data_IF_127816243255
#
_entry.id   IF_127816243255
#
_cell.length_a   1.000
_cell.length_b   1.000
_cell.length_c   1.000
_cell.angle_alpha   90.00
_cell.angle_beta   90.00
_cell.angle_gamma   90.00
#
_symmetry.space_group_name_H-M   'P 1'
#
loop_
_entity.id
_entity.type
_entity.pdbx_description
1 polymer ?
#
# COMPACT_ATOMS: atom_id res chain seq x y z
N UNK A 1 -16.52 11.91 10.39
CA UNK A 1 -15.13 12.13 10.39
C UNK A 1 -14.44 11.30 11.23
N UNK A 2 -13.03 10.95 10.29
CA UNK A 2 -12.53 9.82 11.17
C UNK A 2 -11.36 10.03 10.78
N UNK A 3 -10.76 10.36 12.44
CA UNK A 3 -9.03 10.82 11.78
C UNK A 3 -8.46 10.50 13.34
N UNK A 4 -7.58 9.84 13.45
CA UNK A 4 -6.27 9.16 14.50
C UNK A 4 -5.13 9.68 14.68
N UNK A 5 -4.72 9.84 15.78
CA UNK A 5 -3.37 10.17 15.89
C UNK A 5 -2.63 9.05 17.15
N UNK A 6 -1.39 8.56 16.59
CA UNK A 6 -0.98 7.69 17.21
C UNK A 6 0.22 7.70 17.30
N UNK A 7 1.30 7.67 18.47
CA UNK A 7 2.49 7.79 18.81
C UNK A 7 3.38 6.44 18.81
N UNK A 8 4.48 6.19 18.50
CA UNK A 8 5.20 5.08 18.50
C UNK A 8 6.42 5.31 18.61
N UNK A 9 7.46 4.18 18.95
CA UNK A 9 9.14 3.77 19.45
C UNK A 9 9.23 5.23 19.88
N UNK A 10 8.65 5.67 20.93
CA UNK A 10 9.13 6.65 22.16
C UNK A 10 8.88 8.19 21.60
N UNK A 11 7.84 8.46 20.89
CA UNK A 11 7.17 9.23 20.31
C UNK A 11 8.11 9.96 19.34
N UNK A 12 9.15 9.16 18.27
CA UNK A 12 9.47 9.24 17.44
C UNK A 12 8.98 9.25 16.06
N UNK A 13 7.61 8.84 16.12
CA UNK A 13 6.97 8.42 14.78
C UNK A 13 5.33 8.94 15.15
N UNK A 14 4.82 9.82 14.78
CA UNK A 14 3.69 10.05 14.52
C UNK A 14 2.65 9.59 13.44
N UNK A 15 1.65 9.05 14.02
CA UNK A 15 0.97 8.39 12.55
C UNK A 15 -0.15 8.61 12.60
N UNK A 16 -0.79 9.74 11.58
CA UNK A 16 -1.86 10.34 11.45
C UNK A 16 -2.75 9.36 10.41
N UNK A 17 -3.59 9.08 10.71
CA UNK A 17 -4.50 7.96 9.83
C UNK A 17 -6.03 8.71 9.57
N UNK A 18 -6.31 8.57 8.63
CA UNK A 18 -7.57 8.87 8.18
C UNK A 18 -8.83 7.76 7.26
N UNK A 19 -9.95 7.60 7.29
CA UNK A 19 -10.79 7.45 6.89
C UNK A 19 -11.94 8.20 6.43
N UNK A 20 -12.69 7.67 5.48
CA UNK A 20 -13.67 8.12 4.70
C UNK A 20 -15.06 8.08 6.04
N UNK A 21 -16.00 8.91 6.25
CA UNK A 21 -16.98 8.70 6.57
C UNK A 21 -18.16 8.93 6.01
N UNK A 22 -17.97 8.44 4.58
CA UNK A 22 -19.05 8.12 3.39
C UNK A 22 -19.82 6.51 4.59
N UNK A 23 -21.37 6.90 4.48
CA UNK A 23 -22.16 6.38 5.03
C UNK A 23 -22.53 5.22 4.15
N UNK A 24 -22.22 4.96 2.89
CA UNK A 24 -22.19 3.61 1.93
C UNK A 24 -21.08 3.09 2.02
N UNK A 25 -19.77 3.70 2.89
CA UNK A 25 -18.77 2.51 3.52
C UNK A 25 -19.69 1.91 4.09
N UNK A 26 -19.44 0.02 4.10
CA UNK A 26 -19.60 -0.51 5.58
C UNK A 26 -18.71 -0.53 6.77
N UNK A 27 -17.53 -0.33 6.19
CA UNK A 27 -16.50 -0.29 7.29
C UNK A 27 -15.67 0.81 7.11
N UNK A 28 -14.75 1.61 8.21
CA UNK A 28 -14.09 2.82 7.42
C UNK A 28 -12.61 2.21 6.85
N UNK A 29 -12.26 2.19 6.07
CA UNK A 29 -10.82 1.87 5.45
C UNK A 29 -10.13 2.97 5.42
N UNK A 30 -8.78 2.57 6.27
CA UNK A 30 -8.19 3.49 6.64
C UNK A 30 -7.00 3.43 5.90
N UNK A 31 -6.11 4.90 5.37
CA UNK A 31 -5.04 5.02 5.30
C UNK A 31 -4.28 5.64 6.51
N UNK A 32 -2.98 5.57 6.12
CA UNK A 32 -2.01 5.83 7.18
C UNK A 32 -0.76 6.67 6.68
N UNK A 33 -0.31 8.32 7.21
CA UNK A 33 1.13 8.43 6.74
C UNK A 33 1.43 8.66 8.15
N UNK A 34 2.97 8.80 7.96
CA UNK A 34 3.57 8.62 9.21
C UNK A 34 5.06 10.02 8.71
N UNK A 35 4.58 10.60 10.07
CA UNK A 35 5.67 11.77 10.21
C UNK A 35 7.09 11.67 11.27
N UNK A 36 8.13 11.35 10.82
CA UNK A 36 9.98 10.94 11.29
C UNK A 36 10.23 11.98 11.16
N UNK A 37 10.98 13.06 12.67
CA UNK A 37 12.17 13.93 12.48
C UNK A 37 11.94 14.75 11.23
N UNK A 38 10.33 15.58 10.62
CA UNK A 38 10.05 16.33 9.81
C UNK A 38 10.31 15.91 8.34
N UNK A 39 10.32 14.21 7.92
CA UNK A 39 9.99 13.98 7.00
C UNK A 39 8.47 13.17 7.31
N UNK A 40 7.65 13.56 6.27
CA UNK A 40 6.27 13.09 6.55
C UNK A 40 6.31 12.02 4.75
N UNK A 41 5.74 10.40 5.71
CA UNK A 41 5.88 9.32 4.47
C UNK A 41 4.38 9.28 3.85
N UNK A 42 4.47 9.81 2.78
CA UNK A 42 2.59 9.52 2.16
C UNK A 42 1.81 10.81 2.77
N UNK A 43 0.56 11.10 2.56
CA UNK A 43 0.06 12.05 2.56
C UNK A 43 -1.46 12.03 2.55
N UNK A 44 -1.94 10.80 2.69
CA UNK A 44 -3.30 10.63 2.49
C UNK A 44 -4.33 10.67 1.41
N UNK A 45 -5.42 10.68 1.63
CA UNK A 45 -6.42 10.33 0.46
C UNK A 45 -6.83 12.32 0.42
N UNK A 46 -7.53 12.97 -0.78
CA UNK A 46 -8.09 13.68 -1.29
C UNK A 46 -8.95 13.95 0.06
N UNK A 47 -9.87 13.37 -0.11
CA UNK A 47 -10.84 13.36 1.30
C UNK A 47 -10.67 13.91 2.30
N UNK A 48 -9.76 13.49 2.91
CA UNK A 48 -9.18 14.02 4.27
C UNK A 48 -8.03 15.12 3.31
N UNK A 49 -7.98 16.11 2.77
CA UNK A 49 -7.27 17.46 2.86
C UNK A 49 -7.51 18.14 3.91
N UNK A 50 -8.69 18.40 4.23
CA UNK A 50 -9.22 19.41 5.13
C UNK A 50 -8.54 19.13 6.53
N UNK A 51 -8.42 17.32 6.60
CA UNK A 51 -8.18 16.87 7.91
C UNK A 51 -6.26 16.71 8.39
N UNK A 52 -5.61 16.61 7.07
CA UNK A 52 -4.17 16.95 6.82
C UNK A 52 -4.13 18.82 6.99
N UNK A 53 -5.00 19.63 6.81
CA UNK A 53 -4.73 20.88 6.89
C UNK A 53 -4.49 21.33 8.19
N UNK A 54 -5.06 20.50 9.17
CA UNK A 54 -5.69 20.96 10.47
C UNK A 54 -4.66 20.18 11.47
N UNK A 55 -4.22 19.20 10.89
CA UNK A 55 -3.25 18.12 11.32
C UNK A 55 -1.84 19.00 11.11
N UNK A 56 -1.65 19.12 10.18
CA UNK A 56 -0.22 20.16 9.41
C UNK A 56 0.22 21.49 10.44
N UNK A 57 -1.55 21.95 10.41
CA UNK A 57 -1.38 23.08 11.35
C UNK A 57 -1.05 23.15 12.51
N UNK A 58 -1.37 21.90 13.30
CA UNK A 58 -1.84 21.68 14.87
C UNK A 58 -0.11 20.84 15.56
N UNK A 59 0.55 20.68 14.02
CA UNK A 59 1.96 20.49 14.80
C UNK A 59 2.95 21.25 15.46
N UNK A 60 3.69 21.18 16.76
CA UNK A 60 4.87 21.89 17.28
C UNK A 60 5.49 22.38 16.77
N UNK A 61 6.14 23.60 16.70
CA UNK A 61 7.33 24.03 16.21
C UNK A 61 8.48 23.31 15.64
N UNK A 62 8.68 22.40 16.69
CA UNK A 62 9.68 21.21 16.90
C UNK A 62 9.77 19.91 15.42
N UNK A 63 8.14 19.62 15.47
CA UNK A 63 7.46 18.61 14.80
C UNK A 63 7.08 18.82 13.79
N UNK A 64 7.23 20.16 12.90
CA UNK A 64 7.18 20.82 10.97
C UNK A 64 7.52 19.73 10.28
N UNK A 65 7.16 19.41 9.41
CA UNK A 65 7.28 18.57 8.11
C UNK A 65 8.42 19.40 7.51
N UNK A 66 9.74 19.00 6.73
CA UNK A 66 10.36 19.97 6.31
C UNK A 66 10.63 19.09 4.72
N UNK A 67 9.94 17.86 4.30
CA UNK A 67 9.42 16.98 3.03
C UNK A 67 8.45 15.63 3.17
N UNK A 68 7.93 15.98 2.34
CA UNK A 68 7.62 14.49 2.18
C UNK A 68 7.47 13.95 0.90
N UNK A 69 7.84 12.45 1.52
CA UNK A 69 8.05 11.22 0.57
C UNK A 69 6.80 10.20 0.19
N UNK A 70 6.20 10.25 -1.22
CA UNK A 70 5.32 9.38 -2.11
C UNK A 70 5.83 8.12 -1.92
N UNK A 71 5.47 7.34 -1.46
CA UNK A 71 5.90 5.55 -1.65
C UNK A 71 5.39 5.08 -2.99
N UNK A 72 3.57 5.64 -3.47
CA UNK A 72 3.27 5.20 -4.47
C UNK A 72 2.08 5.85 -4.60
N UNK A 73 1.58 6.00 -5.97
CA UNK A 73 0.95 7.04 -7.03
C UNK A 73 -0.59 6.74 -6.28
N UNK A 74 -0.85 5.76 -5.33
CA UNK A 74 -2.50 6.00 -5.05
C UNK A 74 -2.93 6.79 -4.51
N UNK A 75 -4.32 7.19 -4.85
CA UNK A 75 -4.93 8.49 -4.07
C UNK A 75 -4.61 8.54 -2.54
N UNK A 76 -5.30 7.21 -1.51
CA UNK A 76 -4.87 6.84 -0.54
C UNK A 76 -3.57 7.27 -0.04
N UNK A 77 -2.70 7.52 -0.65
CA UNK A 77 -1.19 7.64 -0.37
C UNK A 77 -0.72 8.98 -0.97
N UNK A 78 -1.12 9.64 -1.56
CA UNK A 78 -0.39 10.58 -2.63
C UNK A 78 -1.59 11.87 -2.83
N UNK A 79 -2.89 11.72 -2.32
CA UNK A 79 -3.77 12.62 -2.27
C UNK A 79 -3.67 14.14 -1.65
N UNK A 80 -3.32 14.07 -0.53
CA UNK A 80 -2.86 15.42 0.26
C UNK A 80 -1.51 15.94 -0.32
N UNK A 81 -0.15 15.45 -1.64
CA UNK A 81 0.42 15.44 -1.95
C UNK A 81 0.42 17.48 -2.15
N UNK A 82 -0.43 17.68 -3.36
CA UNK A 82 -0.93 18.88 -3.88
C UNK A 82 -1.04 19.74 -2.56
N UNK A 83 -1.91 19.58 -1.70
CA UNK A 83 -1.99 20.48 -0.70
C UNK A 83 -0.85 20.93 0.23
N UNK A 84 0.22 20.09 0.24
CA UNK A 84 1.40 20.07 1.56
C UNK A 84 2.15 20.48 0.68
N UNK A 85 2.16 20.74 -0.76
CA UNK A 85 3.13 21.58 -1.76
C UNK A 85 2.41 23.16 -2.42
N UNK A 86 1.34 23.11 -2.59
CA UNK A 86 0.91 24.60 -2.67
C UNK A 86 0.68 25.53 -1.38
N UNK A 87 -0.18 24.61 -0.71
CA UNK A 87 -0.23 25.67 0.34
C UNK A 87 1.22 25.63 1.73
N UNK A 88 1.63 24.51 1.59
CA UNK A 88 2.37 24.88 3.01
C UNK A 88 3.92 25.06 2.67
N UNK A 89 4.43 24.66 1.13
CA UNK A 89 5.45 25.01 0.36
C UNK A 89 6.84 23.79 0.48
N UNK A 90 5.54 22.44 1.06
CA UNK A 90 6.12 21.15 1.43
C UNK A 90 6.89 20.68 0.36
N UNK A 91 7.92 20.40 -0.12
CA UNK A 91 8.90 19.66 -1.17
C UNK A 91 8.29 18.63 -0.90
N UNK A 92 7.47 18.08 -2.28
CA UNK A 92 7.22 16.55 -2.66
C UNK A 92 8.31 15.74 -3.32
N UNK A 93 8.81 14.35 -2.23
CA UNK A 93 9.33 13.68 -3.27
C UNK A 93 9.33 11.89 -3.23
N UNK A 94 9.48 11.30 -4.90
CA UNK A 94 9.07 9.99 -4.66
C UNK A 94 9.98 9.48 -5.68
N UNK A 95 9.71 8.29 -5.60
CA UNK A 95 10.31 7.28 -6.94
C UNK A 95 10.36 7.69 -8.35
N UNK A 96 11.24 7.59 -9.19
CA UNK A 96 11.36 8.14 -10.68
C UNK A 96 9.80 7.32 -11.26
N UNK A 97 9.45 6.06 -11.24
CA UNK A 97 8.46 6.01 -12.13
C UNK A 97 7.26 6.25 -11.64
N UNK A 98 7.10 7.43 -9.91
CA UNK A 98 5.52 7.88 -10.37
C UNK A 98 5.97 9.34 -10.17
N UNK A 99 6.89 9.90 -11.04
CA UNK A 99 6.94 11.41 -10.93
C UNK A 99 5.70 11.84 -12.55
N UNK A 100 6.29 10.77 -13.54
CA UNK A 100 4.84 11.52 -14.94
C UNK A 100 3.94 11.42 -13.97
N UNK A 101 3.02 10.46 -13.02
CA UNK A 101 1.72 10.56 -12.50
C UNK A 101 1.61 11.34 -11.87
N UNK A 102 2.47 11.58 -10.75
CA UNK A 102 2.39 12.76 -9.56
C UNK A 102 2.15 14.21 -10.43
N UNK A 103 2.96 14.46 -11.64
CA UNK A 103 3.19 15.17 -12.61
C UNK A 103 1.70 15.87 -12.97
N UNK A 104 1.22 14.45 -13.66
CA UNK A 104 -1.02 15.05 -14.53
C UNK A 104 -1.67 14.60 -13.41
N UNK A 105 -1.35 13.99 -12.56
CA UNK A 105 -2.36 13.78 -11.67
C UNK A 105 -3.38 12.79 -12.38
N UNK A 106 -4.22 12.18 -11.25
CA UNK A 106 -5.08 11.19 -11.99
C UNK A 106 -6.51 10.52 -11.21
N UNK A 107 -7.40 10.81 -12.56
CA UNK A 107 -8.39 10.72 -11.41
C UNK A 107 -9.22 8.92 -11.79
N UNK A 108 -9.65 8.73 -10.46
CA UNK A 108 -9.95 6.87 -10.12
C UNK A 108 -11.64 6.81 -10.41
N UNK A 109 -11.61 5.77 -10.25
CA UNK A 109 -13.13 5.19 -10.88
C UNK A 109 -13.74 5.33 -9.58
N UNK A 110 -15.05 5.32 -9.91
CA UNK A 110 -16.30 5.86 -8.87
C UNK A 110 -16.14 5.13 -7.50
N UNK A 111 -15.91 3.46 -7.37
CA UNK A 111 -15.70 3.16 -6.37
C UNK A 111 -14.43 3.42 -5.83
N UNK A 112 -13.88 3.88 -6.27
CA UNK A 112 -12.38 4.36 -5.17
C UNK A 112 -12.94 6.19 -5.12
N UNK A 113 -13.46 6.63 -6.13
CA UNK A 113 -13.62 8.07 -5.38
C UNK A 113 -14.58 8.29 -3.83
N UNK A 114 -15.38 6.93 -3.88
CA UNK A 114 -16.40 7.03 -2.55
C UNK A 114 -15.94 6.82 -1.23
N UNK A 115 -14.71 6.10 -1.49
CA UNK A 115 -13.79 6.12 -0.21
C UNK A 115 -12.80 7.14 0.08
N UNK A 116 -11.89 7.16 -1.05
CA UNK A 116 -10.78 8.21 -0.89
C UNK A 116 -11.06 9.68 -1.65
N UNK A 117 -11.86 10.07 -2.09
CA UNK A 117 -11.80 11.50 -2.78
C UNK A 117 -11.98 11.27 -4.51
N UNK A 118 -11.80 12.46 -5.10
CA UNK A 118 -12.36 12.71 -6.59
C UNK A 118 -11.35 12.36 -7.02
N UNK A 119 -9.89 12.68 -6.95
CA UNK A 119 -8.86 12.81 -8.04
C UNK A 119 -7.66 13.12 -6.85
N UNK A 120 -6.38 12.85 -7.59
CA UNK A 120 -5.24 13.36 -7.12
C UNK A 120 -4.52 14.67 -8.08
N UNK A 121 -4.70 15.46 -7.68
CA UNK A 121 -3.98 16.81 -8.49
C UNK A 121 -2.72 16.84 -8.47
N UNK A 122 -2.56 17.16 -9.87
CA UNK A 122 -1.29 17.43 -10.09
C UNK A 122 -0.09 18.43 -9.00
N UNK A 123 1.38 17.66 -9.09
CA UNK A 123 2.08 17.90 -7.96
C UNK A 123 3.47 17.90 -8.63
N UNK A 124 4.28 18.70 -9.05
CA UNK A 124 5.60 18.77 -9.05
C UNK A 124 6.57 18.22 -7.98
N UNK A 125 6.86 16.78 -8.03
CA UNK A 125 7.73 16.07 -7.10
C UNK A 125 9.05 15.97 -7.67
N UNK A 126 10.29 15.63 -6.47
CA UNK A 126 11.56 15.92 -6.69
C UNK A 126 11.87 14.27 -7.09
N UNK A 127 12.45 13.84 -8.06
CA UNK A 127 13.11 12.21 -8.09
C UNK A 127 13.75 12.23 -7.34
N UNK A 128 13.78 11.16 -5.67
CA UNK A 128 15.27 10.55 -5.56
C UNK A 128 15.35 9.35 -5.53
N UNK A 129 16.44 8.86 -5.34
CA UNK A 129 17.13 7.68 -5.38
C UNK A 129 18.10 7.03 -4.77
N UNK A 130 18.64 8.22 -3.84
CA UNK A 130 18.77 7.76 -2.55
C UNK A 130 18.65 7.80 -1.56
N UNK A 131 19.24 7.64 -0.35
CA UNK A 131 18.58 7.51 0.84
C UNK A 131 18.10 8.71 1.41
N UNK A 132 17.06 8.77 2.15
CA UNK A 132 16.48 10.04 2.75
C UNK A 132 16.69 10.31 4.36
N UNK A 133 17.71 11.71 4.04
CA UNK A 133 18.11 12.05 5.75
C UNK A 133 16.47 12.53 6.07
N UNK A 134 16.41 12.52 7.64
CA UNK A 134 15.56 13.23 7.87
C UNK A 134 16.26 14.82 8.21
N UNK A 135 15.33 15.84 9.28
CA UNK A 135 15.75 17.65 9.29
C UNK A 135 16.71 17.13 10.03
N UNK A 136 17.08 16.46 11.70
CA UNK A 136 18.15 16.84 12.71
C UNK A 136 19.43 15.82 12.05
N UNK A 137 18.74 14.69 10.55
CA UNK A 137 19.90 14.03 10.49
C UNK A 137 19.94 12.53 11.20
N UNK A 138 18.71 12.35 12.33
CA UNK A 138 18.63 11.41 12.85
C UNK A 138 18.86 9.98 12.87
N UNK A 139 17.93 10.44 11.60
CA UNK A 139 17.57 8.96 10.96
C UNK A 139 17.55 8.90 9.44
N UNK A 140 18.13 7.91 8.41
CA UNK A 140 18.67 7.42 7.26
C UNK A 140 17.54 6.62 7.09
N UNK A 141 16.79 6.82 5.75
CA UNK A 141 16.22 5.48 5.39
C UNK A 141 16.15 5.13 3.76
N UNK A 142 16.59 3.83 3.86
CA UNK A 142 17.11 3.58 2.70
C UNK A 142 15.95 2.92 1.83
N UNK A 143 15.88 3.21 0.77
CA UNK A 143 14.78 3.39 -0.12
C UNK A 143 15.14 1.89 -1.36
N UNK A 144 14.03 1.65 -1.31
CA UNK A 144 13.82 -0.35 -1.50
C UNK A 144 12.53 -0.26 -1.89
N UNK A 145 12.29 -0.72 -3.16
CA UNK A 145 11.65 -1.01 -4.48
C UNK A 145 10.87 -2.22 -4.00
N UNK A 146 9.46 -2.25 -3.84
CA UNK A 146 8.32 -3.37 -3.66
C UNK A 146 7.72 -3.53 -4.74
N UNK A 147 7.47 -4.25 -5.68
CA UNK A 147 6.57 -3.89 -6.74
C UNK A 147 5.39 -4.86 -6.61
N UNK A 148 4.04 -4.93 -6.91
CA UNK A 148 3.39 -5.96 -7.41
C UNK A 148 1.54 -5.51 -6.96
N UNK A 149 2.24 -4.39 -5.80
CA UNK A 149 1.03 -3.50 -5.40
C UNK A 149 0.69 -2.61 -6.57
N UNK A 150 2.29 -1.91 -6.94
CA UNK A 150 1.94 -0.78 -7.40
C UNK A 150 3.04 -1.08 -7.98
N UNK A 151 3.82 -0.52 -9.42
CA UNK A 151 4.78 -0.67 -10.13
C UNK A 151 5.75 0.08 -10.01
N UNK A 152 5.39 1.56 -9.12
CA UNK A 152 6.24 2.40 -8.53
C UNK A 152 6.74 2.38 -6.96
N UNK A 153 5.80 1.42 -6.61
CA UNK A 153 6.41 1.79 -5.21
C UNK A 153 7.04 1.59 -4.16
N UNK A 154 7.90 2.43 -3.69
CA UNK A 154 9.36 2.57 -2.64
C UNK A 154 9.08 2.58 -1.40
N UNK A 155 9.45 1.41 -0.38
CA UNK A 155 9.19 0.72 0.97
C UNK A 155 10.34 2.31 1.57
N UNK A 156 10.44 2.36 2.75
CA UNK A 156 11.64 3.51 3.22
C UNK A 156 12.19 2.25 4.43
N UNK A 157 13.53 2.38 4.42
CA UNK A 157 13.92 1.36 5.60
C UNK A 157 14.89 2.00 6.35
N UNK A 158 14.72 2.18 7.74
CA UNK A 158 15.83 2.50 8.78
C UNK A 158 16.35 1.74 9.82
N UNK A 159 17.52 1.39 9.33
CA UNK A 159 18.56 -0.38 9.23
C UNK A 159 18.52 0.29 11.16
N UNK A 160 18.88 1.15 11.37
CA UNK A 160 19.45 1.27 13.23
C UNK A 160 18.33 1.19 14.26
N UNK A 161 16.86 1.67 13.92
CA UNK A 161 15.59 1.34 14.51
C UNK A 161 15.01 0.34 13.87
N UNK A 162 15.30 -0.87 13.62
CA UNK A 162 14.86 -1.77 12.35
C UNK A 162 13.16 -1.28 12.34
N UNK A 163 13.02 -0.11 11.31
CA UNK A 163 11.49 0.37 10.79
C UNK A 163 11.92 0.25 9.30
N UNK A 164 10.29 -0.27 8.89
CA UNK A 164 9.89 -0.57 7.49
C UNK A 164 8.58 -0.08 7.28
N UNK A 165 8.64 1.40 6.66
CA UNK A 165 7.56 1.99 6.26
C UNK A 165 6.77 1.07 4.34
N UNK A 166 6.32 0.41 4.29
CA UNK A 166 5.89 -0.18 3.66
C UNK A 166 4.51 0.10 2.86
N UNK A 167 3.81 1.10 3.14
CA UNK A 167 2.97 1.47 2.78
C UNK A 167 2.22 -0.17 2.17
N UNK A 168 1.91 -0.16 1.02
CA UNK A 168 0.35 -1.59 0.44
C UNK A 168 1.38 -2.58 0.05
N UNK A 169 2.70 -2.60 0.48
CA UNK A 169 3.34 -3.81 -0.15
C UNK A 169 3.29 -4.81 0.89
N UNK A 170 2.95 -4.71 1.83
CA UNK A 170 3.08 -5.86 3.08
C UNK A 170 1.48 -5.63 3.76
N UNK A 171 0.69 -6.47 3.16
CA UNK A 171 -0.58 -6.58 3.74
C UNK A 171 -0.96 -7.72 4.83
N UNK A 172 -1.72 -7.40 5.79
CA UNK A 172 -2.39 -8.21 6.89
C UNK A 172 -2.56 -9.75 6.53
N UNK A 173 -3.31 -9.58 5.15
CA UNK A 173 -4.34 -10.74 4.32
C UNK A 173 -4.18 -10.23 3.08
N UNK A 174 -3.98 -11.53 2.51
CA UNK A 174 -4.22 -11.44 0.68
C UNK A 174 -5.47 -12.27 0.58
N UNK A 175 -6.69 -11.42 0.14
CA UNK A 175 -7.98 -12.12 0.61
C UNK A 175 -8.58 -12.01 -1.76
N UNK A 176 -7.94 -11.00 -1.91
CA UNK A 176 -8.57 -10.34 -3.15
C UNK A 176 -6.93 -9.47 -3.46
N UNK A 177 -7.02 -9.24 -5.27
CA UNK A 177 -6.38 -8.49 -5.83
C UNK A 177 -7.40 -7.50 -6.75
N UNK A 178 -6.75 -5.98 -7.03
CA UNK A 178 -7.04 -5.79 -8.61
C UNK A 178 -7.00 -6.11 -9.83
N UNK A 179 -7.48 -6.57 -10.49
CA UNK A 179 -7.20 -7.01 -11.84
C UNK A 179 -6.64 -6.51 -12.97
N UNK A 180 -6.76 -6.92 -14.01
CA UNK A 180 -6.19 -6.45 -15.29
C UNK A 180 -7.29 -5.54 -16.14
N UNK A 181 -8.67 -5.98 -15.76
CA UNK A 181 -9.70 -4.80 -15.83
C UNK A 181 -9.77 -3.63 -14.67
N UNK A 182 -8.69 -3.28 -13.89
CA UNK A 182 -8.68 -2.45 -12.91
C UNK A 182 -7.55 -1.57 -13.37
N UNK A 183 -7.51 -0.15 -13.41
CA UNK A 183 -6.40 0.93 -13.47
C UNK A 183 -5.05 0.74 -12.96
N UNK A 184 -5.54 0.24 -11.66
CA UNK A 184 -4.34 -0.95 -10.64
C UNK A 184 -3.83 -2.01 -10.47
N UNK A 185 -3.51 -2.92 -11.99
CA UNK A 185 -4.02 -4.12 -11.36
C UNK A 185 -2.59 -4.39 -10.42
N UNK A 186 -2.60 -5.98 -9.71
CA UNK A 186 -2.02 -6.01 -9.08
C UNK A 186 -1.21 -7.60 -9.23
N UNK A 187 -0.30 -8.03 -9.05
CA UNK A 187 -0.06 -9.56 -9.14
C UNK A 187 0.44 -9.91 -7.62
N UNK A 188 0.13 -11.08 -7.57
CA UNK A 188 0.63 -11.63 -6.48
C UNK A 188 2.11 -12.34 -6.51
N UNK A 189 2.66 -12.79 -7.92
CA UNK A 189 4.04 -13.36 -7.93
C UNK A 189 4.75 -12.46 -7.58
N UNK A 190 4.63 -11.12 -8.05
CA UNK A 190 5.75 -9.59 -7.75
C UNK A 190 5.35 -9.61 -6.36
N UNK A 191 4.42 -9.38 -5.71
CA UNK A 191 4.20 -9.22 -4.12
C UNK A 191 4.81 -10.33 -3.23
N UNK A 192 4.68 -11.57 -4.27
CA UNK A 192 5.71 -12.87 -3.17
C UNK A 192 7.06 -12.54 -3.19
N UNK A 193 7.41 -12.09 -4.52
CA UNK A 193 8.79 -11.68 -4.30
C UNK A 193 9.11 -10.61 -3.94
N UNK A 194 8.29 -9.55 -3.59
CA UNK A 194 9.27 -8.11 -2.98
C UNK A 194 8.84 -8.46 -1.49
N UNK A 195 7.77 -9.44 -0.76
CA UNK A 195 8.15 -9.80 0.60
C UNK A 195 9.33 -10.66 0.54
N UNK A 196 9.84 -11.83 -0.18
CA UNK A 196 11.02 -12.25 -0.13
C UNK A 196 12.47 -11.37 -0.35
N UNK A 197 12.49 -10.77 -1.39
CA UNK A 197 13.13 -9.72 -1.08
C UNK A 197 13.40 -8.75 0.04
N UNK A 198 12.11 -8.19 0.20
CA UNK A 198 12.30 -7.54 2.19
C UNK A 198 12.65 -8.09 3.40
N UNK A 199 12.32 -9.85 3.16
CA UNK A 199 12.77 -10.80 4.41
C UNK A 199 14.73 -10.53 4.03
N UNK A 200 14.94 -10.70 3.07
CA UNK A 200 16.39 -11.06 2.52
C UNK A 200 16.80 -9.81 3.12
N UNK A 201 16.62 -8.66 2.55
CA UNK A 201 17.26 -7.11 3.19
C UNK A 201 17.35 -6.65 4.37
N UNK A 202 16.23 -7.09 5.20
CA UNK A 202 16.23 -6.91 6.78
C UNK A 202 16.76 -7.60 7.56
N UNK A 203 17.74 -9.14 7.10
CA UNK A 203 18.33 -9.81 7.46
C UNK A 203 19.45 -9.16 8.95
N UNK A 204 19.17 -9.43 10.03
CA UNK A 204 19.79 -8.97 11.39
C UNK A 204 18.84 -8.39 12.41
N UNK A 205 17.54 -7.57 12.02
CA UNK A 205 16.38 -6.76 11.98
C UNK A 205 16.20 -7.97 13.29
N UNK A 206 16.39 -8.34 14.41
CA UNK A 206 15.47 -8.66 15.01
C UNK A 206 14.41 -8.38 15.72
N UNK A 207 14.37 -7.06 16.12
CA UNK A 207 13.34 -6.31 16.36
C UNK A 207 12.32 -6.06 15.29
N UNK A 208 12.28 -5.94 13.95
CA UNK A 208 11.92 -5.02 12.68
C UNK A 208 10.45 -4.91 12.99
N UNK A 209 10.05 -3.60 13.13
CA UNK A 209 8.59 -2.79 12.76
C UNK A 209 8.18 -2.55 11.53
N UNK A 210 7.45 -3.11 11.10
CA UNK A 210 6.62 -3.13 10.11
C UNK A 210 5.82 -1.96 10.44
N UNK A 211 5.48 -1.06 9.37
CA UNK A 211 4.46 0.14 9.34
C UNK A 211 3.79 0.06 7.91
N UNK A 212 2.42 -0.47 7.98
CA UNK A 212 1.80 -0.99 6.87
C UNK A 212 0.73 0.28 6.73
N UNK A 213 -0.41 0.72 5.70
CA UNK A 213 -1.18 1.77 5.72
C UNK A 213 -2.50 1.06 6.42
N UNK A 214 -2.55 2.27 6.97
CA UNK A 214 -3.82 1.78 7.71
C UNK A 214 -4.30 0.34 9.00
N UNK A 215 -3.42 -0.44 8.65
CA UNK A 215 -2.81 -1.59 9.94
C UNK A 215 -2.77 -1.46 11.04
N UNK A 216 -2.51 -2.29 12.27
CA UNK A 216 -1.51 -2.35 13.18
C UNK A 216 -0.27 -2.94 13.10
N UNK A 217 0.68 -2.22 13.74
CA UNK A 217 2.52 -2.81 13.36
C UNK A 217 2.66 -3.72 13.42
N UNK A 218 2.85 -4.15 12.44
CA UNK A 218 3.03 -5.67 12.60
C UNK A 218 4.66 -6.19 12.68
N UNK A 219 5.09 -7.03 13.77
CA UNK A 219 6.21 -7.26 14.18
C UNK A 219 6.91 -8.42 13.84
N UNK A 220 8.07 -8.23 13.51
CA UNK A 220 9.07 -9.33 13.45
C UNK A 220 9.32 -9.93 11.71
N UNK A 221 10.55 -10.15 11.58
CA UNK A 221 11.01 -10.78 10.45
C UNK A 221 9.77 -12.14 9.97
N UNK A 222 9.38 -12.84 11.41
CA UNK A 222 8.56 -14.50 11.20
C UNK A 222 7.50 -13.77 10.62
N UNK A 223 6.50 -12.28 10.86
CA UNK A 223 5.60 -12.16 9.91
C UNK A 223 5.66 -12.36 8.14
N UNK A 224 6.79 -11.94 8.04
CA UNK A 224 7.55 -12.10 6.51
C UNK A 224 7.09 -13.55 6.09
N UNK A 225 7.96 -14.40 6.70
CA UNK A 225 7.79 -15.86 6.52
C UNK A 225 6.48 -16.09 6.57
N UNK A 226 5.81 -15.52 7.63
CA UNK A 226 4.40 -16.40 7.51
C UNK A 226 3.21 -16.02 6.53
N UNK A 227 3.49 -14.42 6.03
CA UNK A 227 2.85 -14.49 4.65
C UNK A 227 3.48 -14.72 3.33
N UNK A 228 4.80 -15.48 3.33
CA UNK A 228 5.36 -16.13 2.15
C UNK A 228 4.61 -17.84 2.07
N UNK A 229 4.36 -17.92 3.01
CA UNK A 229 3.69 -19.70 3.61
C UNK A 229 2.39 -19.46 2.93
N UNK A 230 1.32 -18.22 3.62
CA UNK A 230 -0.01 -18.20 3.23
C UNK A 230 -0.03 -17.77 1.36
N UNK A 231 0.89 -17.27 1.25
CA UNK A 231 0.91 -17.23 -0.26
C UNK A 231 1.28 -18.78 -1.17
N UNK A 232 2.15 -18.70 -0.30
CA UNK A 232 2.70 -20.68 -1.08
C UNK A 232 1.56 -21.58 -1.25
N UNK A 233 1.05 -21.58 0.13
CA UNK A 233 -0.18 -22.53 0.11
C UNK A 233 -1.28 -22.76 -0.20
N UNK A 234 -1.40 -20.94 -0.26
CA UNK A 234 -2.70 -20.30 -1.21
C UNK A 234 -2.46 -20.82 -3.34
N UNK A 235 -1.40 -20.45 -3.72
CA UNK A 235 -0.51 -21.12 -4.77
C UNK A 235 -1.02 -22.45 -4.80
N UNK A 236 -0.26 -23.47 -4.38
CA UNK A 236 -0.06 -24.89 -4.01
C UNK A 236 -1.87 -25.28 -4.54
N UNK A 237 -2.89 -24.87 -3.54
CA UNK A 237 -4.19 -25.42 -3.54
C UNK A 237 -4.69 -25.06 -5.06
N UNK A 238 -4.57 -23.83 -5.42
CA UNK A 238 -5.33 -23.03 -6.56
C UNK A 238 -4.29 -24.20 -8.04
N UNK A 239 -3.36 -24.32 -8.20
CA UNK A 239 -2.58 -25.23 -8.85
C UNK A 239 -2.77 -26.46 -8.98
N UNK A 240 -3.22 -27.30 -8.02
CA UNK A 240 -3.60 -28.42 -7.61
C UNK A 240 -4.89 -28.48 -8.43
N UNK A 241 -6.24 -27.66 -7.98
CA UNK A 241 -7.33 -27.71 -8.74
C UNK A 241 -7.59 -27.32 -9.90
N UNK A 242 -6.83 -26.21 -10.59
CA UNK A 242 -6.10 -26.08 -11.37
C UNK A 242 -5.92 -27.62 -12.56
N UNK A 243 -5.16 -27.97 -12.17
CA UNK A 243 -4.35 -29.38 -12.92
C UNK A 243 -5.87 -30.19 -12.65
N UNK A 244 -6.63 -30.65 -11.85
CA UNK A 244 -7.36 -31.45 -11.75
C UNK A 244 -9.04 -31.24 -12.68
N UNK A 245 -8.97 -29.78 -13.02
CA UNK A 245 -9.80 -29.32 -13.59
C UNK A 245 -9.59 -29.39 -14.93
N UNK A 246 -8.69 -29.16 -15.49
CA UNK A 246 -7.98 -28.94 -16.70
C UNK A 246 -7.99 -30.36 -17.31
N UNK A 247 -7.53 -31.60 -17.06
CA UNK A 247 -7.51 -32.94 -17.19
C UNK A 247 -8.85 -33.26 -17.13
N UNK A 248 -9.66 -32.89 -16.58
CA UNK A 248 -11.38 -33.00 -16.44
C UNK A 248 -12.23 -32.14 -17.52
N UNK A 249 -11.17 -31.71 -18.73
CA UNK A 249 -11.60 -31.14 -19.74
C UNK A 249 -12.45 -29.34 -20.21
N UNK A 250 -12.45 -29.06 -18.34
CA UNK A 250 -13.06 -27.65 -18.19
C UNK A 250 -12.48 -26.44 -18.71
N UNK A 251 -13.55 -25.58 -18.73
CA UNK A 251 -12.90 -24.29 -20.02
C UNK A 251 -12.31 -23.24 -18.94
N UNK A 252 -10.89 -22.78 -19.20
CA UNK A 252 -10.71 -21.60 -18.19
C UNK A 252 -11.73 -21.13 -17.48
N UNK A 253 -12.64 -20.20 -17.82
CA UNK A 253 -14.06 -19.68 -16.86
C UNK A 253 -14.40 -20.50 -16.04
N UNK A 254 -14.58 -21.92 -16.57
CA UNK A 254 -15.46 -22.77 -15.56
C UNK A 254 -14.62 -23.25 -14.49
N UNK A 255 -13.48 -23.68 -14.79
CA UNK A 255 -12.05 -23.70 -13.99
C UNK A 255 -11.84 -22.39 -12.75
N UNK A 256 -12.05 -21.58 -13.30
CA UNK A 256 -11.62 -20.06 -11.97
C UNK A 256 -12.98 -20.53 -11.50
N UNK A 257 -14.10 -20.58 -11.92
CA UNK A 257 -15.69 -20.51 -11.20
C UNK A 257 -15.28 -21.59 -10.24
N UNK A 258 -15.07 -23.24 -10.93
CA UNK A 258 -14.97 -23.90 -9.74
C UNK A 258 -13.95 -23.97 -7.98
N UNK A 259 -12.86 -23.64 -8.85
CA UNK A 259 -11.63 -23.46 -7.89
C UNK A 259 -12.14 -21.91 -6.94
N UNK A 260 -12.72 -20.73 -7.50
CA UNK A 260 -13.23 -20.15 -6.98
C UNK A 260 -14.79 -20.16 -5.41
N UNK A 261 -15.78 -21.39 -5.77
CA UNK A 261 -16.41 -21.78 -5.01
C UNK A 261 -15.44 -23.03 -4.21
N UNK A 262 -14.81 -23.71 -4.30
CA UNK A 262 -14.11 -25.06 -3.95
C UNK A 262 -13.36 -24.27 -2.73
N UNK A 263 -12.40 -23.17 -2.89
CA UNK A 263 -11.01 -23.01 -2.27
C UNK A 263 -11.38 -21.49 -1.67
N UNK A 264 -12.01 -20.90 -1.89
CA UNK A 264 -12.76 -19.16 -1.79
C UNK A 264 -14.05 -19.18 -1.08
N UNK A 265 -14.77 -20.12 -1.31
CA UNK A 265 -16.19 -19.87 -1.21
C UNK A 265 -17.22 -19.40 -1.91
N UNK A 266 -17.40 -18.13 -1.34
CA UNK A 266 -18.26 -17.17 -2.27
C UNK A 266 -17.25 -16.10 -2.57
N UNK A 267 -17.77 -15.17 -4.05
CA UNK A 267 -17.08 -13.87 -3.85
C UNK A 267 -17.75 -12.96 -3.19
N UNK A 268 -16.64 -11.96 -2.92
CA UNK A 268 -16.81 -10.96 -2.10
C UNK A 268 -17.99 -9.86 -2.28
N UNK A 269 -18.58 -9.37 -1.44
CA UNK A 269 -19.62 -8.16 -1.61
C UNK A 269 -18.56 -7.15 -2.82
N UNK A 270 -17.28 -6.60 -2.06
CA UNK A 270 -16.79 -5.92 -2.71
C UNK A 270 -16.30 -5.84 -4.26
N UNK A 271 -16.29 -7.30 -4.75
CA UNK A 271 -16.38 -7.67 -6.26
C UNK A 271 -17.59 -6.99 -6.52
N UNK A 272 -18.37 -7.00 -6.10
CA UNK A 272 -19.81 -6.56 -6.54
C UNK A 272 -19.93 -5.21 -6.59
N UNK A 273 -19.25 -4.03 -5.60
CA UNK A 273 -19.26 -3.06 -6.00
C UNK A 273 -18.23 -2.28 -6.26
N UNK A 274 -17.14 -3.12 -6.89
CA UNK A 274 -16.27 -2.68 -7.22
C UNK A 274 -16.16 -3.02 -9.37
N UNK A 275 -17.57 -3.63 -9.51
CA UNK A 275 -17.77 -4.16 -10.74
C UNK A 275 -16.13 -5.30 -11.06
N UNK A 276 -16.13 -6.10 -10.03
CA UNK A 276 -14.92 -7.00 -10.20
C UNK A 276 -13.77 -6.51 -10.36
N UNK A 277 -13.10 -5.47 -10.32
CA UNK A 277 -11.83 -4.76 -10.00
C UNK A 277 -11.18 -5.55 -8.88
N UNK A 278 -11.78 -5.44 -7.70
CA UNK A 278 -11.25 -5.72 -6.66
C UNK A 278 -11.81 -7.51 -6.31
N UNK A 279 -11.03 -8.62 -6.72
CA UNK A 279 -12.38 -9.54 -6.60
C UNK A 279 -11.37 -10.92 -5.98
N UNK A 280 -11.87 -12.03 -5.73
CA UNK A 280 -10.93 -13.29 -5.22
C UNK A 280 -10.94 -14.02 -6.70
N UNK A 281 -11.83 -13.91 -7.75
CA UNK A 281 -11.10 -14.17 -9.22
C UNK A 281 -10.03 -13.57 -9.71
N UNK A 282 -9.96 -12.30 -9.48
CA UNK A 282 -8.43 -12.05 -9.92
C UNK A 282 -7.20 -12.36 -9.56
N UNK A 283 -7.16 -12.85 -8.11
CA UNK A 283 -6.40 -13.57 -7.11
C UNK A 283 -6.24 -14.87 -7.84
N UNK A 284 -7.30 -15.71 -8.22
CA UNK A 284 -7.31 -17.10 -8.73
C UNK A 284 -6.52 -16.86 -9.89
N UNK A 285 -6.88 -15.79 -10.69
CA UNK A 285 -6.24 -15.72 -12.09
C UNK A 285 -4.63 -15.70 -12.00
N UNK A 286 -4.23 -14.54 -10.96
CA UNK A 286 -3.27 -14.32 -10.56
C UNK A 286 -2.10 -15.50 -10.07
N UNK A 287 -2.86 -16.18 -9.02
CA UNK A 287 -2.18 -17.64 -9.02
C UNK A 287 -1.68 -18.74 -10.02
N UNK A 288 -3.12 -18.35 -10.90
CA UNK A 288 -2.75 -19.39 -11.92
C UNK A 288 -1.72 -19.12 -13.12
N UNK A 289 -1.62 -17.82 -13.36
CA UNK A 289 -0.24 -17.47 -13.81
C UNK A 289 0.68 -17.45 -13.44
N UNK A 290 1.29 -17.45 -12.41
CA UNK A 290 2.55 -17.86 -11.63
C UNK A 290 2.67 -19.17 -11.67
N UNK A 291 3.97 -18.54 -12.43
CA UNK A 291 4.55 -20.19 -12.58
C UNK A 291 5.69 -20.53 -11.69
N UNK A 292 5.79 -20.99 -10.76
CA UNK A 292 7.28 -21.08 -9.75
C UNK A 292 8.07 -22.16 -10.79
N UNK A 293 9.25 -21.37 -10.82
CA UNK A 293 10.23 -22.22 -11.63
C UNK A 293 10.37 -23.06 -10.43
#
# INVERSE_FOLDING_TARGET
MVVKIDYHSNNEIIEWQWASDNELMLYPYWTSSYLVDGLLIDSGAPGGEKDLREFVRSLPSNKMIDKCFITHTHEDHAGGAHLLNVEFGIPIYAGENAIEILKRGRTYPDYRQMAWGTKLLPVNAKVTKGPLITKSKKFTFNLFPMTGHAPELITLIEKQKQWAFVADAVQPKYKMIFGGNSDIPEDISLIYRSLQSLYNFTEGMGKLLIFSAGNDILHGRNFLIKKMNEIQELHSKVHEKYKELRNGGYSEKQIVRKILKRVFGKESFIAQMTRGALSKTNLIVSLINWQID
#
